data_IF_443746059479
#
_entry.id   IF_443746059479
#
_cell.length_a   1.000
_cell.length_b   1.000
_cell.length_c   1.000
_cell.angle_alpha   90.00
_cell.angle_beta   90.00
_cell.angle_gamma   90.00
#
_symmetry.space_group_name_H-M   'P 1'
#
loop_
_entity.id
_entity.type
_entity.pdbx_description
1 polymer ?
#
# COMPACT_ATOMS: atom_id res chain seq x y z
N UNK A 1 -1.68 -8.46 -22.18
CA UNK A 1 -1.42 -8.36 -21.20
C UNK A 1 -0.51 -8.38 -21.09
N UNK A 2 1.19 -7.57 -20.67
CA UNK A 2 2.13 -8.05 -20.65
C UNK A 2 2.29 -9.11 -19.10
N UNK A 3 2.84 -9.81 -19.09
CA UNK A 3 3.05 -11.38 -17.85
C UNK A 3 3.84 -10.34 -16.82
N UNK A 4 4.32 -8.90 -16.61
CA UNK A 4 5.08 -7.85 -15.85
C UNK A 4 3.79 -6.69 -15.63
N UNK A 5 3.15 -6.69 -15.86
CA UNK A 5 2.19 -6.04 -15.39
C UNK A 5 0.90 -6.53 -14.22
N UNK A 6 0.56 -7.68 -14.89
CA UNK A 6 0.02 -8.62 -13.72
C UNK A 6 1.05 -8.78 -12.31
N UNK A 7 2.23 -9.13 -12.87
CA UNK A 7 3.02 -9.32 -11.58
C UNK A 7 3.22 -8.46 -10.51
N UNK A 8 3.14 -7.24 -11.34
CA UNK A 8 3.26 -5.67 -10.57
C UNK A 8 1.84 -5.61 -9.95
N UNK A 9 0.84 -5.87 -10.10
CA UNK A 9 -0.76 -6.14 -9.36
C UNK A 9 -0.56 -6.85 -8.46
N UNK A 10 -0.41 -7.82 -8.54
CA UNK A 10 -0.07 -9.30 -7.63
C UNK A 10 0.06 -8.55 -6.57
N UNK A 11 1.58 -7.77 -6.59
CA UNK A 11 2.26 -7.34 -5.48
C UNK A 11 1.37 -6.18 -4.57
N UNK A 12 0.98 -5.31 -5.29
CA UNK A 12 0.38 -4.14 -4.77
C UNK A 12 -0.95 -5.04 -4.20
N UNK A 13 -1.84 -5.97 -4.90
CA UNK A 13 -2.66 -6.34 -3.58
C UNK A 13 -2.27 -7.27 -2.34
N UNK A 14 -0.90 -7.70 -2.57
CA UNK A 14 -0.48 -8.13 -1.21
C UNK A 14 0.14 -7.14 -0.02
N UNK A 15 0.52 -5.62 -0.35
CA UNK A 15 1.34 -4.59 -0.10
C UNK A 15 -0.09 -4.21 0.76
N UNK A 16 -1.45 -4.41 -0.04
CA UNK A 16 -2.58 -3.80 0.29
C UNK A 16 -3.61 -4.53 1.49
N UNK A 17 -3.35 -5.86 1.08
CA UNK A 17 -3.90 -6.71 2.07
C UNK A 17 -3.13 -6.77 3.61
N UNK A 18 -2.01 -6.67 3.93
CA UNK A 18 -1.63 -6.72 4.78
C UNK A 18 -1.58 -5.20 5.15
N UNK A 19 -1.60 -4.23 5.02
CA UNK A 19 -1.97 -2.69 5.24
C UNK A 19 -3.67 -2.84 5.85
N UNK A 20 -4.71 -3.54 5.19
CA UNK A 20 -6.08 -3.73 5.57
C UNK A 20 -5.73 -4.99 7.03
N UNK A 21 -5.13 -5.24 6.86
CA UNK A 21 -4.99 -6.16 8.07
C UNK A 21 -4.61 -5.38 9.14
N UNK A 22 -3.80 -4.22 9.29
CA UNK A 22 -3.67 -3.70 10.70
C UNK A 22 -2.04 -3.43 10.44
N UNK A 23 -1.16 -4.18 9.63
CA UNK A 23 -0.25 -4.67 9.74
C UNK A 23 0.43 -3.38 8.43
N UNK A 24 0.61 -2.02 8.69
CA UNK A 24 1.26 -1.03 7.66
C UNK A 24 2.67 -1.20 7.68
N UNK A 25 3.20 -1.79 8.63
CA UNK A 25 4.90 -1.46 8.92
C UNK A 25 5.89 -2.48 8.31
N UNK A 26 6.71 -1.91 7.90
CA UNK A 26 7.83 -2.78 7.11
C UNK A 26 7.54 -2.93 5.43
N UNK A 27 6.10 -2.72 4.84
CA UNK A 27 6.06 -2.88 3.28
C UNK A 27 7.06 -1.56 2.45
N UNK A 28 7.29 -1.95 1.00
CA UNK A 28 7.78 -1.41 0.63
C UNK A 28 6.95 -0.38 -0.28
N UNK A 29 7.21 0.69 -0.48
CA UNK A 29 6.63 2.02 -1.70
C UNK A 29 6.25 0.80 -3.07
N UNK A 30 5.22 0.56 -3.54
CA UNK A 30 5.03 -0.48 -4.97
C UNK A 30 5.51 0.88 -6.11
N UNK A 31 5.55 2.20 -6.02
CA UNK A 31 6.08 3.14 -6.85
C UNK A 31 7.66 3.42 -7.09
N UNK A 32 8.18 3.09 -5.65
CA UNK A 32 9.50 3.62 -5.38
C UNK A 32 10.45 2.86 -5.02
N UNK A 33 10.18 1.37 -4.64
CA UNK A 33 10.68 0.01 -3.52
C UNK A 33 11.58 0.97 -2.19
N UNK A 34 11.39 2.42 -1.83
CA UNK A 34 11.86 2.72 -0.41
C UNK A 34 10.74 2.65 0.55
N UNK A 35 11.03 2.50 1.76
CA UNK A 35 10.84 2.31 3.50
C UNK A 35 10.81 3.33 4.19
N UNK A 36 10.15 3.54 5.53
CA UNK A 36 8.37 3.17 5.46
C UNK A 36 7.28 3.77 4.57
N UNK A 37 6.81 2.87 4.90
CA UNK A 37 4.94 3.67 4.50
C UNK A 37 4.67 4.08 5.79
N UNK A 38 3.97 5.28 5.46
CA UNK A 38 3.03 6.73 6.76
C UNK A 38 2.11 5.88 5.98
N UNK A 39 0.96 5.61 7.60
CA UNK A 39 -0.43 5.22 7.65
C UNK A 39 -0.61 5.64 8.62
N UNK A 40 -2.21 6.31 8.32
CA UNK A 40 -2.92 7.20 8.68
C UNK A 40 -4.47 6.18 8.75
N UNK A 41 -5.06 6.04 9.61
CA UNK A 41 -6.38 5.00 10.11
C UNK A 41 -7.30 6.08 10.72
N UNK A 42 -8.92 6.54 9.59
CA UNK A 42 -9.38 7.27 10.47
C UNK A 42 -10.78 6.59 10.01
N UNK A 43 -11.20 6.11 11.33
CA UNK A 43 -12.55 4.90 10.79
C UNK A 43 -12.41 4.21 9.51
N UNK A 44 -12.99 3.91 9.02
CA UNK A 44 -13.27 2.88 7.83
C UNK A 44 -12.48 3.51 7.10
N UNK A 45 -11.11 4.63 7.00
CA UNK A 45 -10.66 5.23 6.31
C UNK A 45 -9.24 4.73 6.56
N UNK A 46 -8.40 3.90 5.50
CA UNK A 46 -6.97 4.43 5.42
C UNK A 46 -5.93 4.83 3.91
N UNK A 47 -5.45 5.77 4.77
CA UNK A 47 -4.40 6.59 4.01
C UNK A 47 -2.80 5.96 3.92
N UNK A 48 -2.48 5.52 3.15
CA UNK A 48 -0.89 5.52 2.90
C UNK A 48 -0.48 6.05 2.11
N UNK A 49 1.02 6.49 2.67
CA UNK A 49 1.75 7.53 2.28
C UNK A 49 3.74 7.28 2.08
N UNK A 50 3.85 7.43 0.95
CA UNK A 50 5.33 6.94 0.84
C UNK A 50 5.93 8.03 1.32
N UNK A 51 6.78 8.07 2.22
CA UNK A 51 7.75 9.55 2.56
C UNK A 51 9.07 9.69 1.28
N UNK A 52 9.32 9.07 0.60
CA UNK A 52 10.37 9.18 -0.09
C UNK A 52 9.90 9.91 -1.52
N UNK A 53 8.83 8.99 -2.05
CA UNK A 53 8.42 9.63 -3.68
C UNK A 53 7.17 10.03 -3.44
N UNK A 54 6.69 10.84 -2.30
CA UNK A 54 5.36 11.46 -1.76
C UNK A 54 4.27 10.53 -2.92
N UNK A 55 4.26 9.75 -3.17
CA UNK A 55 2.76 8.60 -3.55
C UNK A 55 1.84 8.36 -2.89
N UNK A 56 0.86 8.36 -2.52
CA UNK A 56 -0.40 7.75 -1.45
C UNK A 56 -1.24 7.13 -2.23
N UNK A 57 -2.02 6.56 -1.58
CA UNK A 57 -3.20 5.36 -1.98
C UNK A 57 -3.84 5.76 -0.92
N UNK A 58 -5.68 5.29 -0.62
CA UNK A 58 -6.31 5.65 0.01
C UNK A 58 -7.18 4.46 -0.34
N UNK A 59 -7.70 3.52 1.18
CA UNK A 59 -8.17 2.72 1.38
C UNK A 59 -9.47 2.76 2.01
N UNK A 60 -10.67 1.26 1.90
CA UNK A 60 -11.49 1.46 2.83
C UNK A 60 -11.66 0.10 3.38
N UNK A 61 -11.29 -0.18 4.70
CA UNK A 61 -11.58 -1.19 5.78
C UNK A 61 -12.68 -1.70 5.49
N UNK A 62 -12.90 -3.25 4.94
CA UNK A 62 -14.12 -3.66 5.15
C UNK A 62 -14.50 -4.07 6.54
N UNK A 63 -16.01 -3.86 7.00
CA UNK A 63 -16.13 -3.77 8.13
C UNK A 63 -16.31 -5.65 9.00
#
# INVERSE_FOLDING_TARGET
MSDSQEAQLTFWLDVLEEIINGRPNGHECPFCGHKPLETEVKGPLIKVKCTSCGEFFNGRMPY
#
